data_IF_395463073104
#
_entry.id   IF_395463073104
#
_cell.length_a   1.000
_cell.length_b   1.000
_cell.length_c   1.000
_cell.angle_alpha   90.00
_cell.angle_beta   90.00
_cell.angle_gamma   90.00
#
_symmetry.space_group_name_H-M   'P 1'
#
loop_
_entity.id
_entity.type
_entity.pdbx_description
1 polymer ?
#
# COMPACT_ATOMS: atom_id res chain seq x y z
N UNK A 1 14.15 25.02 -20.24
CA UNK A 1 15.01 23.79 -20.21
C UNK A 1 14.44 22.46 -19.12
N UNK A 2 14.00 21.19 -18.82
CA UNK A 2 13.57 20.97 -18.17
C UNK A 2 14.55 20.69 -17.26
N UNK A 3 14.76 20.66 -15.96
CA UNK A 3 15.94 20.61 -15.08
C UNK A 3 15.79 19.18 -14.92
N UNK A 4 16.82 18.12 -15.61
CA UNK A 4 16.75 16.59 -15.45
C UNK A 4 17.01 16.76 -13.96
N UNK A 5 16.30 15.96 -13.73
CA UNK A 5 16.57 14.70 -12.10
C UNK A 5 17.83 14.21 -12.14
N UNK A 6 18.50 14.63 -11.23
CA UNK A 6 19.59 13.59 -10.93
C UNK A 6 19.68 11.90 -10.26
N UNK A 7 19.10 11.42 -11.19
CA UNK A 7 18.62 9.90 -10.56
C UNK A 7 19.61 9.18 -9.85
N UNK A 8 21.00 9.16 -9.90
CA UNK A 8 21.80 8.26 -9.43
C UNK A 8 22.09 8.81 -8.00
N UNK A 9 21.04 9.77 -7.24
CA UNK A 9 20.99 10.82 -6.28
C UNK A 9 19.73 9.65 -5.07
N UNK A 10 19.06 9.24 -6.26
CA UNK A 10 18.12 8.17 -5.50
C UNK A 10 18.66 6.90 -5.26
N UNK A 11 18.16 6.14 -4.11
CA UNK A 11 18.52 4.87 -3.66
C UNK A 11 17.78 4.17 -2.67
N UNK A 12 17.92 2.61 -2.58
CA UNK A 12 16.76 2.01 -2.02
C UNK A 12 15.01 1.77 -1.83
N UNK A 13 14.67 1.24 -1.69
CA UNK A 13 13.32 0.43 -1.61
C UNK A 13 12.80 0.72 -0.47
N UNK A 14 12.04 1.55 -0.73
CA UNK A 14 10.90 2.15 0.53
C UNK A 14 9.62 2.14 0.00
N UNK A 15 8.53 1.78 1.59
CA UNK A 15 7.65 1.25 1.66
C UNK A 15 6.91 2.10 2.77
N UNK A 16 5.64 2.17 2.20
CA UNK A 16 4.83 3.07 3.04
C UNK A 16 3.97 1.96 3.80
N UNK A 17 4.33 1.83 5.22
CA UNK A 17 3.71 1.04 6.46
C UNK A 17 2.81 1.80 6.94
N UNK A 18 1.53 1.40 6.32
CA UNK A 18 0.66 1.74 6.35
C UNK A 18 -0.34 1.11 8.01
N UNK A 19 -0.52 1.89 8.53
CA UNK A 19 -1.43 1.70 10.16
C UNK A 19 -2.60 2.38 10.49
N UNK A 20 -3.27 1.66 10.78
CA UNK A 20 -4.65 2.22 11.86
C UNK A 20 -4.90 2.19 12.69
N UNK A 21 -5.47 2.63 13.77
CA UNK A 21 -5.14 2.78 15.16
C UNK A 21 -4.01 2.16 16.23
N UNK A 22 -3.07 2.64 15.41
CA UNK A 22 -1.66 1.96 16.23
C UNK A 22 -1.59 0.50 15.74
N UNK A 23 -2.30 -0.21 14.48
CA UNK A 23 -1.97 -1.50 14.18
C UNK A 23 -1.86 -1.24 13.19
N UNK A 24 -0.51 -2.34 12.65
CA UNK A 24 -0.20 -2.25 11.05
C UNK A 24 -0.81 -3.10 10.13
N UNK A 25 -1.01 -2.28 9.41
CA UNK A 25 -1.73 -3.17 7.83
C UNK A 25 -1.25 -4.11 7.55
N UNK A 26 -1.77 -5.23 7.26
CA UNK A 26 -1.16 -6.81 6.70
C UNK A 26 -0.31 -6.27 5.25
N UNK A 27 -1.08 -5.68 4.63
CA UNK A 27 -0.62 -5.00 3.38
C UNK A 27 1.11 -4.71 3.54
N UNK A 28 1.68 -3.69 4.52
CA UNK A 28 2.65 -3.28 4.96
C UNK A 28 3.84 -4.49 5.33
N UNK A 29 3.65 -5.36 5.59
CA UNK A 29 4.45 -6.71 5.57
C UNK A 29 4.56 -7.42 4.18
N UNK A 30 3.79 -7.72 3.15
CA UNK A 30 3.22 -7.98 2.05
C UNK A 30 4.94 -6.89 1.02
N UNK A 31 4.41 -5.51 1.36
CA UNK A 31 4.98 -4.50 0.24
C UNK A 31 6.86 -4.83 1.13
N UNK A 32 7.24 -4.88 1.92
CA UNK A 32 8.27 -5.21 3.03
C UNK A 32 8.84 -6.16 2.04
N UNK A 33 8.13 -7.56 2.58
CA UNK A 33 8.43 -8.72 1.30
C UNK A 33 8.93 -8.58 -0.07
N UNK A 34 8.05 -8.07 -0.44
CA UNK A 34 8.58 -7.23 -1.81
C UNK A 34 9.46 -6.85 -2.31
N UNK A 35 9.20 -5.56 -1.19
CA UNK A 35 10.44 -5.05 -1.34
C UNK A 35 11.67 -5.31 -1.47
N UNK A 36 11.79 -6.67 -0.23
CA UNK A 36 13.47 -6.87 -0.17
C UNK A 36 14.02 -8.06 -1.56
N UNK A 37 12.75 -8.08 -2.12
CA UNK A 37 13.27 -8.91 -3.41
C UNK A 37 13.55 -8.12 -4.70
N UNK A 38 13.11 -6.84 -4.51
CA UNK A 38 13.38 -5.34 -5.86
C UNK A 38 14.60 -5.05 -5.07
N UNK A 39 14.69 -4.83 -3.42
CA UNK A 39 15.86 -4.60 -2.89
C UNK A 39 17.65 -5.14 -3.09
N UNK A 40 16.94 -7.12 -3.08
CA UNK A 40 17.94 -7.48 -3.50
C UNK A 40 18.82 -7.54 -4.94
N UNK A 41 17.85 -7.25 -6.14
CA UNK A 41 18.39 -7.38 -7.58
C UNK A 41 18.93 -5.73 -7.74
N UNK A 42 18.58 -4.98 -6.69
CA UNK A 42 19.08 -3.65 -6.84
C UNK A 42 20.66 -3.18 -6.23
N UNK A 43 20.81 -4.04 -5.31
CA UNK A 43 22.09 -4.42 -4.30
C UNK A 43 21.70 -3.57 -3.06
N UNK A 44 20.56 -3.10 -2.82
CA UNK A 44 19.99 -1.85 -1.67
C UNK A 44 19.35 -2.66 -0.60
N UNK A 45 18.86 -1.81 -0.24
CA UNK A 45 17.83 -1.70 1.52
C UNK A 45 16.41 -1.39 1.13
N UNK A 46 15.69 -2.43 2.07
CA UNK A 46 14.87 -1.72 2.68
C UNK A 46 14.14 -1.10 3.65
N UNK A 47 13.62 0.26 3.29
CA UNK A 47 12.93 0.85 4.39
C UNK A 47 11.85 0.75 4.64
N UNK A 48 11.44 0.78 5.49
CA UNK A 48 9.99 1.42 5.88
C UNK A 48 9.77 2.70 6.09
N UNK A 49 8.81 3.18 5.91
CA UNK A 49 7.93 4.68 6.21
C UNK A 49 6.92 4.30 7.14
N UNK A 50 6.97 4.79 8.30
CA UNK A 50 5.64 5.05 9.63
C UNK A 50 5.19 5.89 10.21
N UNK A 51 4.27 6.50 9.38
CA UNK A 51 3.49 7.62 9.58
C UNK A 51 2.52 7.77 10.97
N UNK A 52 2.53 8.71 12.07
CA UNK A 52 1.16 8.42 12.59
C UNK A 52 1.35 9.09 13.98
N UNK A 53 0.28 9.02 15.10
CA UNK A 53 0.58 9.74 16.49
C UNK A 53 1.01 8.27 16.99
N UNK A 54 2.01 8.63 18.23
CA UNK A 54 2.26 7.38 19.22
C UNK A 54 2.60 6.06 18.24
N UNK A 55 3.32 6.16 17.41
CA UNK A 55 3.48 4.52 16.83
C UNK A 55 4.65 4.37 17.00
N UNK A 56 5.81 4.69 17.54
CA UNK A 56 7.16 4.40 17.64
C UNK A 56 7.22 2.78 18.13
N UNK A 57 6.22 2.75 19.16
CA UNK A 57 6.41 1.35 19.20
C UNK A 57 6.09 0.23 18.78
N UNK A 58 5.66 0.72 17.14
CA UNK A 58 5.31 -0.74 16.27
C UNK A 58 6.69 -0.84 15.24
N UNK A 59 8.00 0.06 15.27
CA UNK A 59 9.15 -0.03 14.28
C UNK A 59 9.88 -1.68 14.41
N UNK A 60 9.53 -2.05 15.92
CA UNK A 60 10.29 -3.43 15.91
C UNK A 60 9.49 -4.29 15.02
N UNK A 61 8.29 -4.55 14.91
CA UNK A 61 7.50 -4.97 13.95
C UNK A 61 7.71 -5.35 12.81
N UNK A 62 8.36 -4.12 12.37
CA UNK A 62 8.23 -3.76 10.57
C UNK A 62 9.57 -4.85 10.50
N UNK A 63 10.54 -4.49 11.46
CA UNK A 63 11.52 -4.89 11.35
C UNK A 63 11.99 -6.48 11.41
N UNK A 64 11.01 -7.00 12.34
CA UNK A 64 11.23 -8.44 12.42
C UNK A 64 10.07 -9.43 11.39
N UNK A 65 9.41 -8.37 10.21
CA UNK A 65 9.15 -8.40 8.54
C UNK A 65 10.32 -8.46 7.63
N UNK A 66 11.20 -8.00 8.00
CA UNK A 66 12.43 -7.65 7.11
C UNK A 66 12.51 -6.41 6.62
N UNK A 67 11.80 -4.95 7.30
CA UNK A 67 12.19 -3.79 7.17
C UNK A 67 14.12 -4.19 8.00
N UNK A 68 14.78 -3.02 7.01
CA UNK A 68 16.17 -3.00 6.99
C UNK A 68 16.47 -1.57 7.76
N UNK A 69 15.47 -0.94 7.77
CA UNK A 69 15.25 0.63 8.35
C UNK A 69 14.17 1.06 8.44
N UNK A 70 13.64 1.82 9.23
CA UNK A 70 12.43 2.50 10.01
C UNK A 70 12.50 3.83 9.75
N UNK A 71 11.97 4.63 8.76
CA UNK A 71 11.63 5.95 9.58
C UNK A 71 10.85 6.24 9.57
N UNK A 72 10.35 6.96 11.04
CA UNK A 72 9.39 6.86 12.28
C UNK A 72 8.84 8.61 11.87
N UNK A 73 7.66 9.42 10.97
CA UNK A 73 7.63 10.46 11.74
C UNK A 73 6.28 10.80 12.87
N UNK A 74 6.57 10.56 13.92
CA UNK A 74 5.14 10.28 15.00
C UNK A 74 5.14 12.21 15.55
N UNK A 75 3.72 12.18 14.99
CA UNK A 75 3.34 13.33 15.21
C UNK A 75 1.81 13.58 15.49
N UNK A 76 1.60 14.05 16.77
CA UNK A 76 0.09 14.14 17.01
C UNK A 76 -1.44 15.10 15.17
N UNK A 77 -0.94 16.12 14.70
CA UNK A 77 -1.20 16.23 13.73
C UNK A 77 -1.76 14.96 12.34
N UNK A 78 -0.99 13.56 13.05
CA UNK A 78 -1.17 12.26 11.98
C UNK A 78 -2.07 11.47 12.83
N UNK A 79 -2.64 11.46 13.84
CA UNK A 79 -3.35 10.67 14.66
C UNK A 79 -4.42 10.23 13.74
N UNK A 80 -5.22 10.50 13.37
CA UNK A 80 -6.20 10.61 12.35
C UNK A 80 -5.96 10.63 10.85
N UNK A 81 -6.21 9.71 9.53
CA UNK A 81 -5.91 10.14 8.43
C UNK A 81 -6.72 11.68 7.82
N UNK A 82 -5.63 11.96 7.06
CA UNK A 82 -5.96 13.00 6.36
C UNK A 82 -5.01 13.87 5.33
N UNK A 83 -5.45 13.64 3.71
CA UNK A 83 -4.74 13.56 3.18
C UNK A 83 -3.68 14.77 3.08
N UNK A 84 -3.51 15.81 3.36
CA UNK A 84 -2.44 16.73 3.20
C UNK A 84 -1.85 16.55 4.28
N UNK A 85 -1.61 16.30 6.07
CA UNK A 85 -0.79 16.12 6.76
C UNK A 85 0.31 14.91 6.53
N UNK A 86 -0.51 13.88 5.79
CA UNK A 86 0.08 12.20 5.50
C UNK A 86 1.02 12.87 4.10
N UNK A 87 0.70 13.28 3.20
CA UNK A 87 1.09 13.84 2.18
C UNK A 87 2.20 14.89 2.34
N UNK A 88 1.97 15.78 3.23
CA UNK A 88 3.18 16.55 3.46
C UNK A 88 4.65 15.54 4.29
N UNK A 89 4.05 14.77 4.87
CA UNK A 89 4.86 14.05 5.54
C UNK A 89 5.75 12.99 4.52
N UNK A 90 5.32 12.19 3.72
CA UNK A 90 5.75 11.24 3.13
C UNK A 90 6.52 12.18 1.74
N UNK A 91 5.67 13.53 1.60
CA UNK A 91 7.13 14.58 0.34
C UNK A 91 8.06 14.56 1.08
N UNK A 92 8.00 15.10 2.09
CA UNK A 92 9.17 15.80 2.91
C UNK A 92 10.37 14.23 3.19
N UNK A 93 10.17 13.43 3.34
CA UNK A 93 10.74 11.82 3.62
C UNK A 93 11.27 11.84 1.90
N UNK A 94 10.67 11.58 1.17
CA UNK A 94 11.51 11.31 -0.33
C UNK A 94 11.86 12.32 -0.85
N UNK A 95 11.77 13.43 -0.47
CA UNK A 95 13.11 14.53 -0.49
C UNK A 95 13.80 14.72 -0.25
N UNK A 96 14.21 14.40 1.07
CA UNK A 96 14.81 14.18 2.21
C UNK A 96 16.16 12.72 1.69
N UNK A 97 15.40 11.58 1.85
CA UNK A 97 16.28 10.33 1.86
C UNK A 97 16.30 9.80 0.71
N UNK A 98 15.41 10.60 -0.59
CA UNK A 98 15.67 10.24 -1.68
C UNK A 98 15.60 8.75 -2.50
N UNK A 99 14.36 8.10 -2.07
CA UNK A 99 14.08 6.93 -2.49
C UNK A 99 14.24 6.37 -4.24
N UNK A 100 15.01 5.36 -4.54
CA UNK A 100 14.51 5.04 -6.10
C UNK A 100 13.47 4.77 -5.64
N UNK A 101 12.70 3.57 -5.00
CA UNK A 101 11.40 3.28 -5.41
C UNK A 101 10.59 3.46 -4.12
N UNK A 102 9.08 3.75 -4.21
CA UNK A 102 8.25 4.18 -2.80
C UNK A 102 7.29 3.28 -3.50
N UNK A 103 6.55 2.23 -2.50
CA UNK A 103 5.74 1.53 -2.80
C UNK A 103 4.35 1.93 -1.47
N UNK A 104 2.92 1.64 -1.84
CA UNK A 104 2.05 1.94 -1.52
C UNK A 104 1.12 0.91 -1.69
N UNK A 105 0.42 0.68 -0.59
CA UNK A 105 -0.65 -0.42 -0.21
C UNK A 105 -1.68 0.38 -1.12
N UNK A 106 -2.87 -0.64 -2.30
CA UNK A 106 -3.59 0.14 -3.04
C UNK A 106 -5.06 0.18 -1.94
N UNK A 107 -5.15 0.07 -0.81
CA UNK A 107 -6.25 0.37 0.22
C UNK A 107 -6.72 1.75 0.09
N UNK A 108 -7.66 2.03 0.70
CA UNK A 108 -8.55 3.28 0.49
C UNK A 108 -7.70 4.59 0.59
N UNK A 109 -6.82 4.14 1.82
CA UNK A 109 -6.09 5.09 2.60
C UNK A 109 -4.77 5.56 1.09
N UNK A 110 -4.50 4.47 0.68
CA UNK A 110 -3.00 3.91 -0.54
C UNK A 110 -3.61 4.85 -1.61
N UNK A 111 -5.04 4.42 -2.22
CA UNK A 111 -5.56 5.38 -3.35
C UNK A 111 -5.88 6.28 -3.31
N UNK A 112 -5.90 7.23 -2.00
CA UNK A 112 -6.04 8.54 -2.12
C UNK A 112 -4.39 9.32 -1.89
N UNK A 113 -3.73 8.68 -1.18
CA UNK A 113 -2.41 9.22 -0.72
C UNK A 113 -1.72 9.07 -1.83
N UNK A 114 -1.31 8.23 -2.06
CA UNK A 114 -0.32 7.53 -3.16
C UNK A 114 -0.54 8.92 -4.70
N UNK A 115 -1.56 8.98 -5.42
CA UNK A 115 -1.46 10.28 -6.36
C UNK A 115 -1.03 11.48 -5.89
N UNK A 116 -1.65 11.65 -4.71
CA UNK A 116 -1.31 12.66 -4.08
C UNK A 116 -0.06 13.42 -3.81
N UNK A 117 0.50 12.37 -3.04
CA UNK A 117 2.45 12.20 -2.74
C UNK A 117 3.06 12.59 -4.46
N UNK A 118 2.58 12.05 -5.43
CA UNK A 118 3.06 11.78 -6.64
C UNK A 118 3.24 12.89 -7.52
N UNK A 119 2.11 13.42 -7.49
CA UNK A 119 1.76 14.99 -7.93
C UNK A 119 2.61 15.94 -7.18
N UNK A 120 3.23 15.64 -5.97
CA UNK A 120 3.41 17.03 -5.18
C UNK A 120 4.89 17.17 -5.22
N UNK A 121 5.75 15.35 -5.75
CA UNK A 121 7.12 15.84 -6.02
C UNK A 121 7.47 15.15 -7.26
N UNK A 122 6.38 15.53 -8.29
CA UNK A 122 6.23 15.36 -9.64
C UNK A 122 7.13 14.22 -10.51
N UNK A 123 6.32 13.32 -9.81
CA UNK A 123 6.98 11.76 -10.40
C UNK A 123 5.53 11.02 -11.56
N UNK A 124 5.32 9.77 -11.21
CA UNK A 124 4.64 8.96 -11.74
C UNK A 124 4.40 7.61 -10.92
N UNK A 125 3.03 7.52 -11.02
CA UNK A 125 2.59 6.04 -9.92
C UNK A 125 1.74 5.44 -11.23
N UNK A 126 2.23 3.53 -11.20
CA UNK A 126 1.13 2.95 -11.24
C UNK A 126 0.61 2.33 -10.30
N UNK A 127 -0.93 2.49 -10.59
CA UNK A 127 -2.04 1.92 -9.89
C UNK A 127 -2.15 0.65 -9.34
N UNK A 128 -2.49 0.30 -8.45
CA UNK A 128 -3.43 -1.24 -8.43
C UNK A 128 -2.73 -2.14 -8.78
N UNK A 129 -0.89 -2.64 -8.90
CA UNK A 129 -0.13 -3.15 -9.33
C UNK A 129 -0.40 -4.80 -8.99
N UNK A 130 -0.17 -5.68 -9.65
CA UNK A 130 -0.53 -7.18 -9.12
C UNK A 130 1.02 -7.67 -9.14
N UNK A 131 2.35 -7.33 -10.07
CA UNK A 131 2.91 -7.84 -10.07
C UNK A 131 4.56 -6.85 -10.43
N UNK A 132 5.31 -6.88 -9.55
CA UNK A 132 6.63 -5.86 -9.82
C UNK A 132 8.11 -6.63 -9.62
N UNK A 133 8.61 -6.28 -10.64
CA UNK A 133 9.74 -7.02 -11.10
C UNK A 133 10.99 -5.90 -11.26
N UNK A 134 12.33 -5.90 -11.20
CA UNK A 134 13.32 -5.22 -11.70
C UNK A 134 14.18 -5.37 -13.26
N UNK A 135 13.82 -4.73 -14.06
CA UNK A 135 14.67 -5.42 -15.33
C UNK A 135 14.91 -3.91 -16.74
N UNK A 136 14.58 -4.16 -17.94
CA UNK A 136 15.58 -3.46 -18.57
C UNK A 136 13.97 -2.71 -19.13
N UNK A 137 13.83 -1.58 -19.69
CA UNK A 137 13.12 -0.50 -20.09
C UNK A 137 13.52 -0.19 -21.47
N UNK A 138 13.13 -0.27 -22.80
CA UNK A 138 11.70 -0.84 -23.15
C UNK A 138 12.31 -2.23 -22.67
N UNK A 139 11.17 -3.54 -22.45
CA UNK A 139 11.39 -4.63 -22.12
C UNK A 139 12.70 -5.62 -23.28
N UNK A 140 11.89 -5.09 -24.78
CA UNK A 140 12.31 -5.43 -25.89
C UNK A 140 13.17 -4.19 -26.80
N UNK A 141 14.33 -4.44 -26.92
CA UNK A 141 15.39 -2.94 -27.56
C UNK A 141 14.50 -2.79 -29.05
N UNK A 142 14.44 -1.46 -28.80
CA UNK A 142 13.99 -0.73 -30.48
C UNK A 142 15.16 0.17 -30.97
N UNK A 143 14.74 -0.25 -32.28
CA UNK A 143 16.27 0.32 -33.03
C UNK A 143 16.30 1.80 -32.57
N UNK A 144 17.02 2.84 -32.06
CA UNK A 144 17.45 3.99 -31.82
C UNK A 144 16.83 4.69 -30.77
N UNK A 145 16.51 3.95 -29.71
CA UNK A 145 15.83 3.80 -28.68
C UNK A 145 17.15 3.61 -27.34
N UNK A 146 17.53 4.52 -26.65
CA UNK A 146 18.35 4.05 -25.40
C UNK A 146 17.61 2.78 -24.37
N UNK A 147 18.41 1.98 -24.29
CA UNK A 147 17.52 0.86 -23.30
C UNK A 147 17.83 1.46 -21.65
N UNK A 148 16.90 1.64 -21.08
CA UNK A 148 17.20 1.97 -19.53
C UNK A 148 17.14 0.35 -18.49
N UNK A 149 17.94 0.36 -17.84
CA UNK A 149 18.52 -0.89 -17.26
C UNK A 149 17.75 -0.28 -15.60
N UNK A 150 17.66 -1.93 -14.78
CA UNK A 150 17.44 -2.02 -13.85
C UNK A 150 15.65 -0.84 -13.12
N UNK A 151 15.20 -0.82 -14.59
CA UNK A 151 13.50 -0.10 -13.70
C UNK A 151 12.76 -0.90 -12.76
N UNK A 152 12.10 -0.51 -12.26
CA UNK A 152 11.28 -1.30 -11.71
C UNK A 152 9.48 -1.29 -12.53
N UNK A 153 9.30 -2.20 -13.09
CA UNK A 153 8.46 -3.15 -13.72
C UNK A 153 7.32 -3.40 -13.24
N UNK A 154 6.06 -2.64 -13.64
CA UNK A 154 5.10 -2.45 -12.73
C UNK A 154 4.09 -3.03 -13.93
N UNK A 155 3.62 -4.11 -13.47
CA UNK A 155 2.57 -4.57 -14.21
C UNK A 155 0.94 -4.42 -13.24
N UNK A 156 -0.05 -4.44 -14.22
CA UNK A 156 -1.68 -4.45 -13.55
C UNK A 156 -2.29 -4.86 -14.68
N UNK A 157 -3.44 -5.08 -14.35
CA UNK A 157 -4.59 -5.69 -15.22
C UNK A 157 -5.57 -3.81 -15.75
N UNK A 158 -5.62 -4.05 -16.41
CA UNK A 158 -6.42 -3.06 -17.14
C UNK A 158 -7.89 -3.88 -18.08
N UNK A 159 -8.60 -2.19 -18.54
CA UNK A 159 -9.59 -3.23 -19.34
C UNK A 159 -10.73 -3.97 -18.61
N UNK A 160 -11.26 -4.16 -17.35
CA UNK A 160 -11.99 -5.12 -16.58
C UNK A 160 -11.11 -6.35 -16.55
N UNK A 161 -9.85 -6.43 -16.44
CA UNK A 161 -8.92 -7.90 -16.42
C UNK A 161 -8.72 -8.17 -17.46
N UNK A 162 -9.32 -8.03 -18.48
CA UNK A 162 -8.52 -8.81 -19.85
C UNK A 162 -7.40 -8.43 -20.75
N UNK A 163 -6.51 -7.17 -20.00
CA UNK A 163 -5.46 -7.21 -20.85
C UNK A 163 -4.69 -6.62 -19.70
N UNK A 164 -3.14 -7.06 -19.44
CA UNK A 164 -2.30 -6.91 -18.69
C UNK A 164 -1.43 -5.83 -19.57
N UNK A 165 -1.06 -4.93 -18.69
CA UNK A 165 -0.32 -3.63 -19.11
C UNK A 165 0.98 -3.76 -17.69
N UNK A 166 2.34 -3.64 -18.54
CA UNK A 166 3.75 -3.59 -17.40
C UNK A 166 3.89 -2.36 -18.25
N UNK A 167 4.10 -1.30 -16.89
CA UNK A 167 4.55 0.28 -16.70
C UNK A 167 6.16 0.56 -16.09
N UNK A 168 6.50 1.31 -17.19
CA UNK A 168 8.11 1.41 -16.42
C UNK A 168 8.01 3.57 -15.63
N UNK A 169 8.92 3.97 -15.52
CA UNK A 169 8.93 5.55 -15.43
C UNK A 169 10.50 5.93 -15.13
N UNK A 170 10.94 5.89 -16.26
CA UNK A 170 12.66 5.79 -16.21
C UNK A 170 13.41 7.06 -16.14
N UNK A 171 12.44 8.23 -16.04
CA UNK A 171 13.01 9.58 -16.14
C UNK A 171 12.85 10.40 -14.82
N UNK A 172 11.74 9.69 -14.09
CA UNK A 172 11.70 10.18 -12.62
C UNK A 172 11.99 9.52 -11.48
N UNK A 173 11.98 9.72 -10.23
CA UNK A 173 12.03 9.20 -9.17
C UNK A 173 11.46 9.98 -8.17
N UNK A 174 10.88 9.38 -6.99
CA UNK A 174 11.34 7.62 -7.17
C UNK A 174 10.16 7.39 -8.21
N UNK A 175 10.66 6.10 -8.91
CA UNK A 175 9.48 4.96 -9.45
C UNK A 175 8.12 4.39 -7.91
N UNK A 176 7.01 4.89 -8.31
CA UNK A 176 6.05 4.83 -7.54
C UNK A 176 4.99 3.58 -8.17
N UNK A 177 4.76 3.12 -6.92
CA UNK A 177 3.59 1.93 -7.44
C UNK A 177 2.44 1.88 -6.13
N UNK A 178 1.03 1.77 -6.51
CA UNK A 178 0.15 0.94 -5.46
C UNK A 178 0.23 -0.26 -5.66
N UNK A 179 0.39 -0.98 -4.71
CA UNK A 179 -0.26 -2.53 -5.11
C UNK A 179 -1.59 -3.09 -4.30
N UNK A 180 -2.22 -3.84 -5.13
CA UNK A 180 -3.37 -4.70 -4.45
C UNK A 180 -2.67 -5.31 -3.13
N UNK A 181 -3.84 -5.35 -2.41
CA UNK A 181 -3.46 -5.93 -1.14
C UNK A 181 -3.93 -7.84 -1.50
N UNK A 182 -3.44 -8.97 -0.45
CA UNK A 182 -2.94 -10.24 -0.97
C UNK A 182 -2.65 -10.74 -2.34
N UNK A 183 -2.06 -9.89 -3.01
CA UNK A 183 -0.83 -10.26 -4.23
C UNK A 183 0.35 -10.42 -4.27
N UNK A 184 1.06 -9.87 -2.80
CA UNK A 184 2.43 -9.91 -2.59
C UNK A 184 2.57 -10.35 -0.98
N UNK A 185 3.52 -11.68 -1.09
CA UNK A 185 3.70 -12.41 -0.09
C UNK A 185 4.86 -11.73 1.17
N UNK A 186 4.04 -11.76 2.49
CA UNK A 186 4.94 -11.33 3.41
C UNK A 186 5.91 -12.01 3.55
N UNK A 187 7.10 -11.74 4.48
CA UNK A 187 8.14 -12.95 5.11
C UNK A 187 7.60 -13.36 6.38
N UNK A 188 8.27 -14.62 6.48
CA UNK A 188 8.38 -15.17 7.91
C UNK A 188 8.74 -14.45 9.12
N UNK A 189 7.73 -14.30 10.05
CA UNK A 189 7.95 -12.97 11.04
C UNK A 189 9.51 -13.88 11.51
N UNK A 190 10.33 -12.89 11.51
CA UNK A 190 12.11 -12.88 13.05
C UNK A 190 11.50 -12.43 13.85
N UNK A 191 11.05 -13.20 14.83
CA UNK A 191 10.68 -12.54 16.07
C UNK A 191 12.20 -11.88 17.04
N UNK A 192 11.99 -10.97 17.37
CA UNK A 192 13.29 -10.16 18.17
C UNK A 192 14.06 -9.39 17.72
N UNK A 193 13.76 -9.45 16.06
CA UNK A 193 14.70 -8.43 15.19
C UNK A 193 14.23 -7.16 15.21
N UNK A 194 15.08 -6.26 15.54
CA UNK A 194 14.79 -5.01 16.11
C UNK A 194 15.35 -3.87 14.76
N UNK A 195 14.53 -2.70 14.91
CA UNK A 195 14.63 -2.06 13.96
C UNK A 195 15.67 -1.09 14.18
N UNK A 196 16.26 -0.66 13.05
CA UNK A 196 17.15 0.52 12.75
C UNK A 196 16.25 1.79 12.50
N UNK A 197 15.69 2.26 13.84
CA UNK A 197 14.84 3.78 13.71
C UNK A 197 15.83 4.92 13.70
N UNK A 198 15.17 5.54 12.66
CA UNK A 198 15.72 6.82 12.14
C UNK A 198 13.94 7.68 12.21
N UNK A 199 14.05 8.59 13.03
CA UNK A 199 12.95 9.50 13.45
C UNK A 199 13.21 10.85 12.64
N UNK A 200 12.12 11.21 11.95
CA UNK A 200 12.09 12.57 10.77
C UNK A 200 11.18 13.37 11.12
N UNK A 201 11.29 14.38 11.03
CA UNK A 201 10.09 15.85 11.68
C UNK A 201 10.48 16.54 10.54
N UNK A 202 9.41 16.27 9.84
CA UNK A 202 9.00 17.18 8.20
C UNK A 202 8.83 18.56 8.47
N UNK A 203 8.28 19.17 10.06
CA UNK A 203 7.81 20.24 10.44
C UNK A 203 6.31 20.62 9.79
N UNK A 204 5.69 20.26 10.60
CA UNK A 204 4.52 20.55 10.68
C UNK A 204 3.84 22.39 10.82
N UNK A 205 3.10 22.78 9.55
CA UNK A 205 2.62 24.35 9.44
C UNK A 205 1.11 24.26 9.84
N UNK A 206 0.50 25.01 10.96
CA UNK A 206 -0.72 25.07 11.24
C UNK A 206 -1.20 25.17 10.02
N UNK A 207 -1.50 26.01 9.12
CA UNK A 207 -2.52 26.50 8.08
C UNK A 207 -2.37 25.19 6.90
N UNK A 208 -1.02 24.03 6.97
CA UNK A 208 -1.75 23.06 6.12
C UNK A 208 -2.76 22.05 6.64
N UNK A 209 -3.50 22.71 7.26
CA UNK A 209 -4.79 21.60 7.54
C UNK A 209 -6.10 22.20 6.91
N UNK A 210 -6.34 22.16 5.80
CA UNK A 210 -7.56 22.88 5.12
C UNK A 210 -9.09 22.05 5.59
N UNK A 211 -8.79 20.87 6.16
CA UNK A 211 -9.60 19.95 6.68
C UNK A 211 -9.57 19.28 8.63
N UNK A 212 -10.91 19.97 9.03
CA UNK A 212 -10.75 19.30 10.37
C UNK A 212 -12.05 18.14 10.91
N UNK A 213 -11.18 17.61 11.30
CA UNK A 213 -12.42 16.33 11.55
C UNK A 213 -12.74 16.16 12.99
N UNK A 214 -14.45 16.81 13.31
CA UNK A 214 -15.35 17.10 14.00
C UNK A 214 -15.63 16.29 14.59
N UNK A 215 -15.73 14.55 13.85
CA UNK A 215 -16.18 13.61 14.46
C UNK A 215 -15.51 12.43 14.48
N UNK A 216 -14.91 11.44 14.59
CA UNK A 216 -14.63 10.25 14.34
C UNK A 216 -15.95 8.62 14.50
N UNK A 217 -16.88 8.68 13.77
CA UNK A 217 -17.70 7.61 14.58
C UNK A 217 -17.32 6.31 13.84
N UNK A 218 -17.11 5.79 14.79
CA UNK A 218 -15.89 3.75 14.48
C UNK A 218 -17.50 2.73 14.64
N UNK A 219 -18.33 2.92 13.21
CA UNK A 219 -19.08 1.16 13.57
C UNK A 219 -18.60 0.38 14.55
N UNK A 220 -19.64 -0.04 15.14
CA UNK A 220 -19.31 -1.35 16.13
C UNK A 220 -19.85 -2.30 14.99
N UNK A 221 -18.13 -2.84 14.49
CA UNK A 221 -18.48 -4.00 13.70
C UNK A 221 -18.78 -5.43 14.80
N UNK A 222 -19.71 -6.11 14.94
CA UNK A 222 -20.07 -6.94 15.24
C UNK A 222 -19.68 -8.43 14.40
N UNK A 223 -18.87 -8.03 13.24
CA UNK A 223 -18.73 -8.76 11.60
C UNK A 223 -17.50 -9.18 11.94
N UNK A 224 -16.81 -10.40 11.23
CA UNK A 224 -15.70 -10.81 11.23
C UNK A 224 -15.24 -10.18 9.85
N UNK A 225 -13.86 -9.46 9.88
CA UNK A 225 -13.21 -8.81 8.66
C UNK A 225 -13.40 -9.94 7.66
N UNK A 226 -14.06 -10.52 6.37
CA UNK A 226 -14.22 -10.88 5.14
C UNK A 226 -12.42 -11.29 4.95
N UNK A 227 -11.21 -10.48 5.23
CA UNK A 227 -9.65 -10.63 4.96
C UNK A 227 -9.43 -11.77 5.55
N UNK A 228 -10.16 -11.47 7.17
CA UNK A 228 -9.15 -12.59 8.22
C UNK A 228 -9.88 -14.02 7.68
N UNK A 229 -11.01 -13.93 7.00
CA UNK A 229 -11.52 -15.32 6.83
C UNK A 229 -10.70 -16.36 6.12
N UNK A 230 -11.05 -17.73 6.42
CA UNK A 230 -9.99 -18.69 6.12
C UNK A 230 -10.84 -19.20 4.56
N UNK A 231 -11.95 -19.17 4.96
CA UNK A 231 -13.26 -19.80 4.29
C UNK A 231 -14.68 -18.99 3.84
N UNK A 232 -14.27 -18.62 2.69
CA UNK A 232 -15.77 -17.37 2.50
C UNK A 232 -16.57 -18.27 1.35
N UNK A 233 -18.02 -18.14 2.22
CA UNK A 233 -19.48 -18.81 1.51
C UNK A 233 -19.86 -17.67 0.81
N UNK A 234 -19.92 -16.99 -0.41
CA UNK A 234 -20.16 -15.78 -0.86
C UNK A 234 -21.53 -16.27 -1.87
N UNK A 235 -22.31 -15.21 -1.57
CA UNK A 235 -23.31 -15.04 -2.23
C UNK A 235 -23.79 -14.29 -3.41
N UNK A 236 -24.22 -13.92 -4.45
CA UNK A 236 -25.03 -13.13 -5.37
C UNK A 236 -25.92 -12.84 -5.61
N UNK A 237 -26.20 -12.20 -6.32
CA UNK A 237 -27.78 -11.55 -6.74
C UNK A 237 -28.26 -13.14 -7.24
N UNK A 238 -27.31 -14.34 -8.16
CA UNK A 238 -28.02 -15.34 -8.32
C UNK A 238 -28.87 -16.28 -7.20
N UNK A 239 -29.03 -15.64 -5.92
CA UNK A 239 -29.46 -16.42 -4.82
C UNK A 239 -31.30 -15.96 -4.55
N UNK A 240 -30.85 -14.81 -5.47
CA UNK A 240 -32.39 -14.87 -5.77
C UNK A 240 -33.44 -13.84 -4.69
N UNK A 241 -33.14 -14.42 -3.76
CA UNK A 241 -33.87 -13.46 -2.22
C UNK A 241 -32.86 -13.60 -1.02
N UNK A 242 -33.12 -12.41 -0.17
CA UNK A 242 -32.46 -12.75 0.95
C UNK A 242 -33.04 -13.89 1.82
N UNK A 243 -34.15 -14.37 1.81
CA UNK A 243 -34.30 -15.68 2.59
C UNK A 243 -33.22 -16.68 2.51
N UNK A 244 -33.31 -16.99 1.17
CA UNK A 244 -32.25 -18.11 0.54
C UNK A 244 -31.06 -17.86 0.70
N UNK A 245 -30.28 -16.66 1.48
CA UNK A 245 -28.93 -16.79 1.99
C UNK A 245 -28.91 -17.95 3.41
N UNK A 246 -29.92 -18.23 4.01
CA UNK A 246 -29.57 -19.64 4.78
C UNK A 246 -29.30 -20.64 4.39
N UNK A 247 -29.39 -20.94 2.92
CA UNK A 247 -28.28 -22.32 2.63
C UNK A 247 -26.96 -21.63 2.30
N UNK A 248 -26.96 -20.78 2.51
CA UNK A 248 -25.31 -20.29 2.51
C UNK A 248 -24.54 -20.43 4.01
N UNK A 249 -25.65 -19.80 4.54
CA UNK A 249 -24.93 -19.90 6.61
C UNK A 249 -25.20 -21.15 6.99
N UNK A 250 -26.13 -22.66 6.27
CA UNK A 250 -26.05 -23.47 6.76
C UNK A 250 -24.69 -24.39 6.44
N UNK A 251 -24.48 -23.93 5.14
CA UNK A 251 -23.26 -24.52 4.31
C UNK A 251 -21.59 -24.00 4.85
N UNK A 252 -21.74 -22.86 5.68
CA UNK A 252 -20.65 -22.10 6.24
C UNK A 252 -20.81 -22.59 7.49
N UNK A 253 -21.57 -22.74 8.34
CA UNK A 253 -21.44 -23.64 9.78
C UNK A 253 -21.01 -25.19 9.83
N UNK A 254 -21.42 -25.57 8.57
CA UNK A 254 -20.88 -27.01 8.73
C UNK A 254 -19.55 -27.03 8.16
N UNK A 255 -18.62 -26.66 7.57
CA UNK A 255 -17.48 -26.41 6.84
C UNK A 255 -16.36 -25.16 7.66
N UNK A 256 -17.55 -24.69 8.74
CA UNK A 256 -16.54 -23.45 9.51
C UNK A 256 -16.19 -22.53 8.57
N UNK A 257 -16.90 -21.99 7.69
CA UNK A 257 -16.55 -20.48 6.84
C UNK A 257 -17.16 -19.29 7.50
N UNK A 258 -16.80 -18.51 6.68
CA UNK A 258 -18.23 -17.24 6.91
C UNK A 258 -18.67 -16.72 5.75
N UNK A 259 -19.84 -16.41 6.03
CA UNK A 259 -20.69 -16.19 4.87
C UNK A 259 -20.17 -14.32 4.73
N UNK A 260 -20.34 -14.25 3.10
CA UNK A 260 -20.13 -12.93 2.28
C UNK A 260 -20.91 -12.79 1.55
N UNK A 261 -21.02 -11.63 0.42
CA UNK A 261 -21.91 -11.39 -0.11
C UNK A 261 -21.03 -10.61 -1.35
N UNK A 262 -21.87 -10.26 -2.60
CA UNK A 262 -21.77 -9.28 -3.31
C UNK A 262 -22.27 -8.29 -3.25
N UNK A 263 -21.54 -6.62 -3.61
CA UNK A 263 -22.25 -5.75 -4.10
C UNK A 263 -23.26 -5.43 -4.33
N UNK A 264 -23.70 -6.04 -5.70
CA UNK A 264 -25.51 -6.25 -5.80
C UNK A 264 -26.41 -6.88 -4.99
N UNK A 265 -26.15 -7.18 -4.00
CA UNK A 265 -26.70 -7.89 -3.02
C UNK A 265 -26.38 -7.04 -1.94
N UNK A 266 -25.70 -6.24 -1.84
CA UNK A 266 -25.86 -5.04 -0.51
C UNK A 266 -26.49 -4.28 -1.39
N UNK A 267 -26.91 -3.55 -2.37
CA UNK A 267 -27.26 -2.61 -3.47
C UNK A 267 -28.74 -2.98 -3.09
N UNK A 268 -28.90 -3.81 -3.30
CA UNK A 268 -30.76 -4.28 -3.28
C UNK A 268 -31.10 -4.39 -1.94
N UNK A 269 -30.49 -4.56 -0.45
CA UNK A 269 -30.30 -3.77 0.52
C UNK A 269 -30.82 -5.73 1.33
N UNK A 270 -30.36 -6.79 0.53
CA UNK A 270 -30.35 -8.02 1.30
C UNK A 270 -29.26 -8.58 2.20
N UNK A 271 -28.20 -8.13 1.72
CA UNK A 271 -27.38 -8.23 3.52
C UNK A 271 -26.65 -6.67 3.47
N UNK A 272 -26.24 -6.80 4.94
CA UNK A 272 -25.56 -5.42 4.97
C UNK A 272 -24.14 -5.17 4.32
N UNK A 273 -23.51 -4.46 4.80
CA UNK A 273 -22.42 -3.75 3.56
C UNK A 273 -21.35 -4.42 4.72
N UNK A 274 -21.39 -4.64 5.55
CA UNK A 274 -20.32 -5.33 6.52
C UNK A 274 -19.74 -7.27 6.20
N UNK A 275 -21.08 -7.31 5.50
CA UNK A 275 -20.81 -9.06 5.03
C UNK A 275 -19.84 -9.00 3.77
#
# INVERSE_FOLDING_TARGET
MVNRMNLEAYKGVFVFAQQVDNEISGIAFELIGKGKDLAKDLGTEVTAVLVGSGVKGLADELAEYGADKVIVVDDPELKEYRTEPYTHALASVINEFKPEIFLIGATAIGRDLGPRVCARIHTGLTADCTQLEIGDFPINPVPGKEQKHNQLLMTRPAFGGNTIATIACPDFRPQMATVRPGVMQKLPKAAGAKANVVEYNPGFVPNNNYVEIMEVVKAVADTVDIMDAKILVSGGRGVGSPENFKILEDLAEVIGGTVSCSRAVVDAGWQPKAL
#
